data_IF_031573432308
#
_entry.id   IF_031573432308
#
_cell.length_a   1.000
_cell.length_b   1.000
_cell.length_c   1.000
_cell.angle_alpha   90.00
_cell.angle_beta   90.00
_cell.angle_gamma   90.00
#
_symmetry.space_group_name_H-M   'P 1'
#
loop_
_entity.id
_entity.type
_entity.pdbx_description
1 polymer ?
#
# COMPACT_ATOMS: atom_id res chain seq x y z
N UNK A 1 -26.45 1.69 8.07
CA UNK A 1 -25.37 2.74 9.32
C UNK A 1 -24.14 3.11 9.26
N UNK A 2 -23.67 4.10 8.42
CA UNK A 2 -22.23 4.32 8.27
C UNK A 2 -21.47 4.35 9.67
N UNK A 3 -20.67 3.24 9.84
CA UNK A 3 -19.79 3.14 11.00
C UNK A 3 -18.60 3.96 10.80
N UNK A 4 -18.18 4.79 11.29
CA UNK A 4 -16.79 5.73 11.36
C UNK A 4 -16.19 5.37 11.93
N UNK A 5 -14.94 4.89 11.79
CA UNK A 5 -13.78 4.61 12.88
C UNK A 5 -13.13 6.03 12.25
N UNK A 6 -12.97 7.10 13.06
CA UNK A 6 -12.01 8.01 12.67
C UNK A 6 -10.46 7.55 13.11
N UNK A 7 -9.32 7.03 12.67
CA UNK A 7 -7.95 7.04 13.31
C UNK A 7 -7.29 7.72 12.44
N UNK A 8 -6.78 8.50 13.00
CA UNK A 8 -5.48 8.87 12.94
C UNK A 8 -5.05 10.30 11.89
N UNK A 9 -5.17 11.13 11.55
CA UNK A 9 -4.76 12.41 10.70
C UNK A 9 -4.81 12.34 9.60
N UNK A 10 -4.93 11.14 8.78
CA UNK A 10 -5.16 10.94 7.16
C UNK A 10 -6.84 9.95 7.42
N UNK A 11 -7.73 10.39 6.74
CA UNK A 11 -8.98 10.11 6.11
C UNK A 11 -9.01 8.37 5.61
N UNK A 12 -8.50 7.47 6.55
CA UNK A 12 -8.44 5.91 5.43
C UNK A 12 -10.59 5.68 6.06
N UNK A 13 -11.41 5.56 4.97
CA UNK A 13 -12.47 5.35 4.77
C UNK A 13 -13.02 4.19 4.19
N UNK A 14 -13.53 3.12 4.75
CA UNK A 14 -14.14 2.09 4.07
C UNK A 14 -15.56 2.38 3.51
N UNK A 15 -15.92 2.10 2.56
CA UNK A 15 -17.70 2.10 2.31
C UNK A 15 -17.81 1.03 1.96
N UNK A 16 -18.53 0.34 2.75
CA UNK A 16 -19.28 -0.99 2.67
C UNK A 16 -20.58 -0.33 1.41
N UNK A 17 -20.30 -0.90 0.55
CA UNK A 17 -21.53 -1.45 -0.58
C UNK A 17 -22.40 -2.92 -0.39
N UNK A 18 -23.81 -2.71 0.05
CA UNK A 18 -24.47 -3.55 -0.04
C UNK A 18 -26.19 -3.98 -0.85
N UNK A 19 -26.44 -4.44 -1.82
CA UNK A 19 -27.63 -4.80 -2.21
C UNK A 19 -28.59 -5.35 -1.72
N UNK A 20 -29.64 -4.57 -0.71
CA UNK A 20 -30.11 -5.17 -0.08
C UNK A 20 -31.92 -5.32 -0.54
N UNK A 21 -32.02 -4.97 -2.13
CA UNK A 21 -33.45 -5.11 -2.63
C UNK A 21 -33.57 -6.16 -3.62
N UNK A 22 -32.39 -6.65 -3.50
CA UNK A 22 -32.38 -8.35 -4.62
C UNK A 22 -30.93 -8.03 -5.12
N UNK A 23 -30.75 -9.00 -6.26
CA UNK A 23 -29.29 -8.85 -7.25
C UNK A 23 -28.96 -7.58 -7.58
N UNK A 24 -27.33 -7.14 -6.82
CA UNK A 24 -27.65 -5.34 -7.74
C UNK A 24 -25.54 -5.76 -8.04
N UNK A 25 -25.56 -4.85 -8.74
CA UNK A 25 -24.18 -4.69 -9.28
C UNK A 25 -23.42 -3.68 -9.26
N UNK A 26 -21.87 -3.54 -8.60
CA UNK A 26 -21.08 -2.39 -8.46
C UNK A 26 -20.08 -2.63 -9.34
N UNK A 27 -19.77 -1.51 -10.07
CA UNK A 27 -18.78 -1.10 -10.86
C UNK A 27 -17.55 -0.68 -9.93
N UNK A 28 -16.22 -0.55 -9.92
CA UNK A 28 -15.34 -0.28 -9.33
C UNK A 28 -13.70 -0.09 -9.78
N UNK A 29 -13.28 0.95 -9.74
CA UNK A 29 -11.87 1.40 -10.92
C UNK A 29 -11.06 1.80 -9.80
N UNK A 30 -9.89 1.58 -10.08
CA UNK A 30 -8.41 2.53 -8.97
C UNK A 30 -8.71 4.04 -9.51
N UNK A 31 -7.73 4.79 -8.61
CA UNK A 31 -8.23 6.06 -8.92
C UNK A 31 -6.65 6.15 -9.78
N UNK A 32 -5.92 5.57 -9.86
CA UNK A 32 -4.55 5.87 -10.50
C UNK A 32 -4.59 4.49 -11.45
N UNK A 33 -3.90 4.75 -13.26
CA UNK A 33 -3.77 4.05 -13.83
C UNK A 33 -2.73 2.99 -13.47
N UNK A 34 -3.08 1.41 -13.67
CA UNK A 34 -2.48 0.27 -13.70
C UNK A 34 -3.06 -0.44 -13.31
N UNK A 35 -2.99 -1.93 -12.60
CA UNK A 35 -3.56 -3.15 -12.96
C UNK A 35 -3.96 -3.49 -11.84
N UNK A 36 -5.11 -4.36 -11.39
CA UNK A 36 -5.70 -4.51 -10.24
C UNK A 36 -5.85 -6.40 -10.51
N UNK A 37 -5.00 -6.98 -8.93
CA UNK A 37 -4.86 -8.37 -8.68
C UNK A 37 -5.53 -9.04 -7.64
N UNK A 38 -6.66 -9.66 -7.97
CA UNK A 38 -7.36 -10.81 -7.38
C UNK A 38 -6.94 -11.45 -6.68
N UNK A 39 -6.99 -11.62 -4.99
CA UNK A 39 -6.40 -12.48 -4.14
C UNK A 39 -7.67 -13.51 -3.79
N UNK A 40 -7.80 -14.86 -3.77
CA UNK A 40 -8.68 -15.68 -2.56
C UNK A 40 -7.64 -15.83 -1.38
N UNK A 41 -8.60 -15.43 -0.41
CA UNK A 41 -7.78 -15.67 1.05
C UNK A 41 -8.76 -16.98 1.34
N UNK A 42 -8.10 -17.99 2.34
CA UNK A 42 -8.46 -18.88 2.25
C UNK A 42 -9.24 -19.14 3.92
N UNK A 43 -8.42 -17.70 4.59
CA UNK A 43 -8.62 -17.63 6.12
C UNK A 43 -7.02 -17.78 7.34
N UNK A 44 -6.35 -18.45 6.50
CA UNK A 44 -5.05 -19.10 6.90
C UNK A 44 -4.11 -18.04 6.68
N UNK A 45 -4.13 -17.92 5.07
CA UNK A 45 -2.87 -16.73 4.80
C UNK A 45 -3.18 -15.06 5.14
N UNK A 46 -2.92 -13.97 5.81
CA UNK A 46 -2.46 -13.06 5.76
C UNK A 46 -2.09 -12.05 5.06
N UNK A 47 -2.25 -10.61 4.62
CA UNK A 47 -1.43 -9.73 4.02
C UNK A 47 -1.23 -8.61 4.21
N UNK A 48 -0.30 -7.77 4.36
CA UNK A 48 0.13 -6.35 4.89
C UNK A 48 0.22 -5.64 3.48
N UNK A 49 -1.11 -4.46 3.22
CA UNK A 49 -0.92 -4.15 1.98
C UNK A 49 -1.50 -2.62 2.53
N UNK A 50 -0.39 -1.62 1.68
CA UNK A 50 -0.26 -0.15 1.67
C UNK A 50 -1.36 0.52 1.50
N UNK A 51 -2.25 1.54 2.07
CA UNK A 51 -2.98 2.28 2.15
C UNK A 51 -3.60 2.21 0.88
N UNK A 52 -3.23 2.75 -0.54
CA UNK A 52 -3.10 3.33 -1.81
C UNK A 52 -3.38 1.77 -2.40
N UNK A 53 -2.87 0.70 -2.15
CA UNK A 53 -2.87 -0.74 -2.94
C UNK A 53 -4.07 -1.50 -2.50
N UNK A 54 -5.17 -1.13 -1.59
CA UNK A 54 -6.17 -1.79 -1.40
C UNK A 54 -7.50 -0.90 -2.28
N UNK A 55 -8.11 -1.83 -2.96
CA UNK A 55 -8.91 -1.64 -3.99
C UNK A 55 -10.51 -2.12 -3.12
N UNK A 56 -10.59 -3.14 -2.74
CA UNK A 56 -12.07 -3.51 -2.29
C UNK A 56 -12.02 -5.14 -1.73
N UNK A 57 -13.00 -5.52 -1.23
CA UNK A 57 -12.49 -6.67 -0.47
C UNK A 57 -13.94 -7.67 0.36
N UNK A 58 -13.96 -8.70 0.37
CA UNK A 58 -15.21 -9.17 0.77
C UNK A 58 -15.36 -9.01 2.16
N UNK A 59 -17.09 -8.48 2.49
CA UNK A 59 -17.15 -8.39 3.98
C UNK A 59 -16.45 -9.50 4.88
N UNK A 60 -16.44 -10.74 4.98
CA UNK A 60 -15.75 -11.04 5.44
C UNK A 60 -14.64 -11.44 5.87
N UNK A 61 -13.69 -10.22 5.02
CA UNK A 61 -12.25 -9.95 5.78
C UNK A 61 -12.32 -9.29 6.70
N UNK A 62 -11.49 -9.62 7.70
CA UNK A 62 -10.59 -8.71 8.58
C UNK A 62 -9.83 -7.96 8.46
N UNK A 63 -10.11 -6.60 8.54
CA UNK A 63 -9.49 -5.08 8.16
C UNK A 63 -8.68 -4.80 9.12
N UNK A 64 -7.63 -5.13 9.11
CA UNK A 64 -6.41 -4.03 11.15
C UNK A 64 -5.87 -3.16 10.01
N UNK A 65 -6.28 -1.79 10.72
CA UNK A 65 -5.29 -1.07 10.39
C UNK A 65 -3.91 -0.77 11.38
N UNK A 66 -2.71 -0.86 11.14
CA UNK A 66 -1.33 -1.09 11.82
C UNK A 66 -0.81 0.45 10.91
N UNK A 67 -0.92 1.36 12.35
CA UNK A 67 0.00 2.99 11.94
C UNK A 67 0.76 2.53 12.67
N UNK A 68 2.06 1.89 11.38
CA UNK A 68 3.42 1.69 12.26
C UNK A 68 4.32 3.13 12.87
N UNK A 69 4.21 3.34 14.18
CA UNK A 69 4.68 4.49 14.42
C UNK A 69 6.20 4.57 14.71
N UNK A 70 6.65 5.05 13.66
CA UNK A 70 7.84 5.71 13.46
C UNK A 70 8.34 6.89 14.27
N UNK A 71 9.14 7.54 14.55
CA UNK A 71 9.17 8.49 15.72
C UNK A 71 9.34 10.07 14.38
N UNK A 72 8.20 10.83 15.34
CA UNK A 72 7.59 11.41 14.52
C UNK A 72 8.46 12.51 13.40
N UNK A 73 9.72 12.54 13.63
CA UNK A 73 10.74 12.88 12.65
C UNK A 73 11.24 12.65 11.53
N UNK A 74 10.68 11.27 11.20
CA UNK A 74 11.37 10.22 9.95
C UNK A 74 10.22 10.84 8.20
N UNK A 75 9.18 10.51 8.64
CA UNK A 75 8.11 10.64 7.72
C UNK A 75 7.56 11.94 7.24
N UNK A 76 7.80 13.21 7.07
CA UNK A 76 7.32 14.24 7.23
C UNK A 76 5.67 14.52 7.56
N UNK A 77 5.13 14.09 8.39
CA UNK A 77 4.25 14.00 8.97
C UNK A 77 3.03 12.92 8.63
N UNK A 78 3.18 12.14 7.74
CA UNK A 78 2.23 10.94 6.87
C UNK A 78 2.42 9.78 7.56
N UNK A 79 3.54 9.24 8.17
CA UNK A 79 3.63 8.14 8.97
C UNK A 79 3.31 7.07 7.53
N UNK A 80 3.50 5.28 8.47
CA UNK A 80 3.47 4.18 7.31
C UNK A 80 2.44 3.81 7.78
N UNK A 81 1.04 3.99 6.59
CA UNK A 81 0.03 3.08 6.94
C UNK A 81 -0.16 1.57 6.37
N UNK A 82 -0.40 0.74 6.86
CA UNK A 82 -0.11 -0.33 6.68
C UNK A 82 -1.37 -1.06 7.38
N UNK A 83 -2.35 -1.58 6.11
CA UNK A 83 -3.80 -2.70 5.94
C UNK A 83 -3.15 -4.00 6.53
N UNK A 84 -3.32 -5.01 7.74
CA UNK A 84 -3.19 -6.38 7.69
C UNK A 84 -5.02 -6.53 8.03
N UNK A 85 -4.63 -7.34 6.39
CA UNK A 85 -5.97 -7.96 6.02
C UNK A 85 -5.60 -9.54 5.93
N UNK A 86 -6.57 -9.86 6.95
CA UNK A 86 -7.01 -11.43 6.87
C UNK A 86 -8.22 -11.70 6.76
N UNK A 87 -9.03 -13.43 7.32
CA UNK A 87 -9.95 -13.96 6.87
C UNK A 87 -9.91 -15.05 5.69
N UNK A 88 -11.26 -15.06 5.08
CA UNK A 88 -11.91 -15.90 4.09
C UNK A 88 -12.53 -15.11 3.09
N UNK A 89 -12.22 -14.80 1.98
CA UNK A 89 -13.18 -14.82 0.81
C UNK A 89 -12.16 -13.52 -0.54
N UNK A 90 -12.23 -12.57 -1.12
CA UNK A 90 -11.60 -12.16 -2.08
C UNK A 90 -11.25 -10.93 -1.58
N UNK A 91 -10.19 -10.53 -1.54
CA UNK A 91 -9.12 -8.99 -1.44
C UNK A 91 -9.07 -9.09 -2.86
N UNK A 92 -9.21 -7.95 -3.23
CA UNK A 92 -8.58 -6.73 -4.28
C UNK A 92 -7.65 -5.75 -4.50
N UNK A 93 -6.32 -5.50 -5.04
CA UNK A 93 -5.70 -4.69 -4.89
C UNK A 93 -5.56 -4.17 -6.15
N UNK A 94 -5.03 -2.76 -6.03
CA UNK A 94 -4.53 -1.92 -7.08
C UNK A 94 -3.11 -1.97 -7.08
N UNK A 95 -2.09 -0.90 -8.03
CA UNK A 95 -1.23 -0.19 -8.04
C UNK A 95 -0.82 0.77 -9.33
N UNK A 96 0.16 1.95 -8.82
CA UNK A 96 0.06 2.58 -10.13
C UNK A 96 1.04 2.05 -11.28
N UNK A 97 1.17 1.97 -12.54
CA UNK A 97 1.64 1.07 -13.54
C UNK A 97 1.43 -0.28 -12.94
N UNK A 98 2.52 -1.00 -13.60
CA UNK A 98 1.82 -2.60 -13.56
C UNK A 98 2.68 -3.39 -12.23
N UNK A 99 1.75 -4.20 -11.85
CA UNK A 99 2.32 -5.05 -10.49
C UNK A 99 3.40 -6.12 -11.15
N UNK A 100 4.83 -6.03 -10.11
CA UNK A 100 5.95 -7.33 -10.59
C UNK A 100 5.40 -7.97 -9.03
N UNK A 101 5.10 -8.90 -9.25
CA UNK A 101 5.65 -10.21 -7.95
C UNK A 101 6.45 -10.90 -8.18
N UNK A 102 7.08 -10.70 -6.50
CA UNK A 102 8.15 -10.95 -6.22
C UNK A 102 8.09 -12.22 -5.12
N UNK A 103 8.22 -14.07 -5.73
CA UNK A 103 8.45 -14.46 -4.63
C UNK A 103 10.03 -14.86 -3.65
N UNK A 104 9.91 -14.99 -2.38
CA UNK A 104 11.05 -15.20 -1.72
C UNK A 104 10.94 -16.28 -0.97
N UNK A 105 12.18 -17.08 -1.28
CA UNK A 105 12.69 -18.04 -0.58
C UNK A 105 12.70 -17.88 0.99
N UNK A 106 13.21 -19.18 1.53
CA UNK A 106 13.87 -19.00 2.86
C UNK A 106 14.93 -18.26 2.88
N UNK A 107 14.66 -17.03 4.08
CA UNK A 107 16.48 -16.33 4.12
C UNK A 107 16.98 -15.30 3.08
N UNK A 108 16.04 -15.46 1.96
CA UNK A 108 16.22 -14.66 0.81
C UNK A 108 15.72 -13.10 0.94
N UNK A 109 16.79 -12.08 0.72
CA UNK A 109 16.67 -11.24 1.43
C UNK A 109 16.22 -9.85 0.20
N UNK A 110 15.47 -8.62 -0.35
CA UNK A 110 15.30 -8.02 -1.34
C UNK A 110 14.92 -6.77 -0.33
N UNK A 111 15.55 -5.51 -1.00
CA UNK A 111 15.51 -4.24 -0.50
C UNK A 111 14.15 -3.84 -1.42
N UNK A 112 12.98 -3.13 -1.16
CA UNK A 112 12.61 -2.62 -2.19
C UNK A 112 12.67 -0.68 -1.41
N UNK A 113 12.23 -0.44 -2.68
CA UNK A 113 11.59 1.47 -2.68
C UNK A 113 10.56 1.29 -1.72
N UNK A 114 10.32 1.96 -0.72
CA UNK A 114 8.63 2.40 0.16
C UNK A 114 7.81 2.24 -0.56
N UNK A 115 7.99 3.81 -1.74
CA UNK A 115 7.20 4.08 -2.90
C UNK A 115 6.44 3.57 -3.50
N UNK A 116 7.43 2.14 -3.70
CA UNK A 116 6.96 0.98 -4.65
C UNK A 116 6.13 -0.29 -4.46
N UNK A 117 6.13 -0.01 -3.14
CA UNK A 117 5.05 -1.18 -2.03
C UNK A 117 3.82 -1.61 -2.70
N UNK A 118 3.03 -2.28 -2.44
CA UNK A 118 1.80 -2.37 -2.52
C UNK A 118 1.08 -3.12 -1.52
N UNK A 119 1.56 -4.52 -2.00
CA UNK A 119 1.43 -5.46 -0.62
C UNK A 119 2.33 -6.44 -0.29
N UNK A 120 2.09 -7.36 0.66
CA UNK A 120 3.10 -8.61 1.20
C UNK A 120 2.33 -9.45 1.96
N UNK A 121 2.62 -11.15 2.52
CA UNK A 121 2.37 -11.74 2.80
C UNK A 121 2.87 -11.93 4.13
N UNK A 122 2.03 -11.84 5.62
CA UNK A 122 2.19 -11.40 6.53
C UNK A 122 3.70 -12.44 7.16
N UNK A 123 4.02 -13.55 6.39
CA UNK A 123 4.67 -14.67 6.73
C UNK A 123 6.33 -13.80 6.31
N UNK A 124 6.41 -13.19 5.27
CA UNK A 124 7.68 -12.39 5.10
C UNK A 124 8.18 -10.88 6.01
N UNK A 125 9.08 -11.61 6.83
CA UNK A 125 9.84 -10.63 7.60
C UNK A 125 10.15 -9.68 7.31
N UNK A 126 9.97 -8.34 7.20
CA UNK A 126 10.14 -6.83 7.15
C UNK A 126 10.72 -5.97 7.98
N UNK A 127 11.55 -4.79 7.47
CA UNK A 127 12.20 -3.61 7.90
C UNK A 127 12.43 -2.43 7.43
N UNK A 128 12.12 -1.62 8.15
CA UNK A 128 12.20 -0.10 6.90
C UNK A 128 13.13 0.59 7.87
N UNK A 129 14.01 1.15 6.84
CA UNK A 129 14.87 1.52 7.01
C UNK A 129 15.22 2.99 6.14
N UNK A 130 16.17 4.04 6.40
CA UNK A 130 16.55 4.94 5.83
C UNK A 130 17.38 4.65 4.79
N UNK A 131 16.94 5.15 3.54
CA UNK A 131 17.92 4.69 2.23
C UNK A 131 19.47 5.05 2.23
N UNK A 132 19.74 5.83 3.10
CA UNK A 132 21.12 6.78 3.57
C UNK A 132 21.30 7.43 4.72
N UNK A 133 22.53 6.67 5.15
CA UNK A 133 23.08 7.18 6.73
C UNK A 133 23.30 9.01 6.35
N UNK A 134 22.04 9.76 6.84
CA UNK A 134 21.66 10.94 6.99
C UNK A 134 21.10 11.93 6.41
N UNK A 135 20.08 12.78 6.96
CA UNK A 135 19.06 13.45 6.75
C UNK A 135 19.33 14.11 5.04
N UNK A 136 20.59 14.45 4.65
CA UNK A 136 21.32 15.14 3.49
C UNK A 136 21.07 13.87 2.41
N UNK A 137 21.63 12.42 2.65
CA UNK A 137 21.65 11.84 1.52
C UNK A 137 20.40 11.58 1.13
N UNK A 138 19.58 11.22 1.95
CA UNK A 138 17.71 10.67 2.08
C UNK A 138 17.37 11.58 1.34
N UNK A 139 17.73 12.84 0.91
CA UNK A 139 16.80 14.33 0.27
C UNK A 139 17.63 14.26 -0.98
N UNK A 140 18.50 14.23 -1.20
CA UNK A 140 19.42 14.32 -2.68
C UNK A 140 19.28 12.63 -3.78
N UNK A 141 19.17 11.74 -2.78
CA UNK A 141 18.52 10.41 -3.22
C UNK A 141 17.03 10.15 -3.66
N UNK A 142 16.09 11.14 -3.64
CA UNK A 142 14.72 11.52 -3.66
C UNK A 142 14.06 10.21 -3.14
N UNK A 143 14.63 9.43 -2.66
CA UNK A 143 14.19 7.45 -1.96
C UNK A 143 14.48 8.15 0.14
N UNK A 144 12.92 8.22 0.29
CA UNK A 144 12.96 8.36 1.52
C UNK A 144 13.43 7.50 2.48
N UNK A 145 12.97 6.28 2.12
CA UNK A 145 12.76 4.66 3.00
C UNK A 145 13.23 3.53 2.03
N UNK A 146 13.37 2.77 2.66
CA UNK A 146 13.32 1.53 1.82
C UNK A 146 12.66 0.38 2.81
N UNK A 147 12.50 -0.32 2.49
CA UNK A 147 12.16 -2.15 3.34
C UNK A 147 12.78 -3.37 2.76
N UNK A 148 13.59 -3.32 3.93
CA UNK A 148 14.50 -4.88 3.77
C UNK A 148 13.26 -5.91 3.96
N UNK A 149 12.66 -6.74 3.24
CA UNK A 149 12.52 -7.88 2.95
C UNK A 149 12.90 -9.49 3.67
N UNK A 150 12.55 -10.26 4.49
CA UNK A 150 13.13 -11.45 4.77
C UNK A 150 12.41 -12.44 4.21
N UNK A 151 12.42 -13.62 3.23
CA UNK A 151 11.25 -14.75 3.03
C UNK A 151 11.21 -15.48 4.40
N UNK A 152 10.24 -16.68 3.89
CA UNK A 152 9.54 -17.05 2.74
C UNK A 152 8.70 -15.82 2.65
N UNK A 153 7.88 -15.70 1.79
CA UNK A 153 6.50 -15.31 0.96
C UNK A 153 6.58 -14.40 0.04
N UNK A 154 5.84 -13.64 -0.32
CA UNK A 154 5.24 -12.73 -1.62
C UNK A 154 5.53 -11.46 -1.31
N UNK A 155 6.04 -10.98 -2.45
CA UNK A 155 6.10 -9.22 -1.90
C UNK A 155 5.38 -8.45 -3.35
N UNK A 156 4.47 -7.69 -3.86
CA UNK A 156 3.75 -7.35 -4.82
C UNK A 156 4.32 -5.53 -4.46
N UNK A 157 4.66 -5.41 -6.21
CA UNK A 157 5.52 -4.25 -6.15
C UNK A 157 4.86 -3.03 -7.34
N UNK A 158 4.34 -1.91 -7.11
CA UNK A 158 4.38 -1.24 -8.49
C UNK A 158 5.29 -0.43 -9.00
N UNK A 159 5.67 -0.29 -10.62
CA UNK A 159 6.25 0.16 -11.60
C UNK A 159 6.81 1.23 -11.87
N UNK A 160 5.36 2.02 -11.16
CA UNK A 160 5.73 3.54 -10.88
C UNK A 160 5.33 3.97 -9.70
N UNK A 161 6.31 5.15 -9.12
CA UNK A 161 6.27 6.50 -7.73
C UNK A 161 5.17 7.33 -8.04
N UNK A 162 3.87 7.21 -7.47
CA UNK A 162 3.43 8.69 -7.65
C UNK A 162 3.33 9.78 -7.70
N UNK A 163 4.49 10.36 -6.19
CA UNK A 163 5.08 11.32 -6.04
C UNK A 163 6.02 11.48 -6.74
N UNK A 164 7.36 10.69 -7.64
CA UNK A 164 8.10 11.09 -8.35
C UNK A 164 7.25 11.24 -10.21
N UNK A 165 6.24 10.57 -10.38
CA UNK A 165 5.01 10.71 -11.59
C UNK A 165 5.02 12.45 -11.38
N UNK A 166 4.40 12.73 -9.86
CA UNK A 166 4.26 14.04 -9.69
C UNK A 166 4.56 15.12 -9.83
N UNK A 167 6.21 14.66 -9.59
CA UNK A 167 7.11 15.64 -9.79
C UNK A 167 7.83 16.01 -11.02
N UNK A 168 8.08 14.91 -12.08
CA UNK A 168 7.83 15.19 -13.37
C UNK A 168 6.71 16.01 -14.33
N UNK A 169 5.81 15.78 -13.81
CA UNK A 169 4.56 16.28 -14.48
C UNK A 169 4.34 17.74 -13.97
N UNK A 170 4.61 18.24 -13.23
CA UNK A 170 4.86 19.58 -12.28
C UNK A 170 5.92 20.08 -12.86
N UNK A 171 7.26 20.11 -13.83
CA UNK A 171 7.96 20.37 -14.86
C UNK A 171 7.15 21.22 -16.02
N UNK A 172 6.31 20.47 -16.14
CA UNK A 172 5.33 20.59 -17.44
C UNK A 172 3.75 21.69 -17.02
N UNK A 173 3.73 21.88 -15.78
CA UNK A 173 2.73 22.74 -15.21
C UNK A 173 2.69 23.95 -15.04
N UNK A 174 2.18 25.19 -16.32
CA UNK A 174 2.51 26.75 -15.77
C UNK A 174 2.84 26.54 -14.59
N UNK A 175 3.33 27.26 -13.34
CA UNK A 175 3.69 27.86 -12.39
C UNK A 175 2.86 29.17 -12.56
N UNK A 176 1.67 29.12 -11.47
CA UNK A 176 1.26 30.34 -11.17
C UNK A 176 2.11 31.67 -10.95
N UNK A 177 2.83 32.43 -12.06
CA UNK A 177 3.50 33.48 -11.81
C UNK A 177 2.21 34.74 -10.74
N UNK A 178 1.86 35.42 -9.73
CA UNK A 178 1.51 36.61 -9.81
C UNK A 178 2.96 37.46 -9.30
#
# INVERSE_FOLDING_TARGET
>A
ALSRKVLTGEHFFFQTLRATRGAGEALLAPTVPGEIVILELDGVNEYLVQKDGFLAGSQSLAIESKMQSFTRGLLGGEGFFILKIGGKGTLILNSFGAIHLMELKPDEEYIVDNSHLVAWTATTTYKIEKAAAGWISSFTSGEGFICRFRGPGVVYIQTRNPQSFGAWVRQFMPTSSE
#
